data_IF_499884182843
#
_entry.id   IF_499884182843
#
_cell.length_a   1.000
_cell.length_b   1.000
_cell.length_c   1.000
_cell.angle_alpha   90.00
_cell.angle_beta   90.00
_cell.angle_gamma   90.00
#
_symmetry.space_group_name_H-M   'P 1'
#
loop_
_entity.id
_entity.type
_entity.pdbx_description
1 polymer ?
#
# COMPACT_ATOMS: atom_id res chain seq x y z
N UNK A 1 -7.12 71.05 -9.69
CA UNK A 1 -7.27 71.37 -8.69
C UNK A 1 -7.06 69.84 -7.98
N UNK A 2 -5.39 69.50 -7.84
CA UNK A 2 -4.77 70.36 -6.87
C UNK A 2 -4.53 70.36 -5.63
N UNK A 3 -3.25 69.50 -4.99
CA UNK A 3 -3.22 69.65 -3.45
C UNK A 3 -3.77 68.58 -2.68
N UNK A 4 -2.53 68.25 -1.91
CA UNK A 4 -1.26 67.92 -1.62
C UNK A 4 -1.15 66.77 -0.15
N UNK A 5 -0.01 66.51 -0.52
CA UNK A 5 0.98 65.43 0.69
C UNK A 5 1.45 66.62 1.72
N UNK A 6 1.46 65.72 2.85
CA UNK A 6 2.99 65.88 4.06
C UNK A 6 3.33 64.99 4.98
N UNK A 7 4.49 64.50 4.91
CA UNK A 7 4.97 63.61 6.36
C UNK A 7 5.08 64.51 7.64
N UNK A 8 5.76 63.56 8.32
CA UNK A 8 6.65 64.17 9.80
C UNK A 8 6.98 62.74 10.24
N UNK A 9 8.07 62.15 9.69
CA UNK A 9 9.10 61.46 10.94
C UNK A 9 9.87 62.43 11.67
N UNK A 10 9.71 61.37 12.97
CA UNK A 10 10.76 62.15 14.04
C UNK A 10 12.10 61.08 14.37
N UNK A 11 12.79 61.53 14.53
CA UNK A 11 13.83 60.73 14.77
C UNK A 11 14.41 60.92 15.83
N UNK A 12 15.33 60.06 17.08
CA UNK A 12 16.22 59.65 17.68
C UNK A 12 16.33 60.73 18.97
N UNK A 13 16.31 60.06 20.24
CA UNK A 13 17.33 59.73 21.20
C UNK A 13 17.72 58.65 21.81
N UNK A 14 19.35 58.80 21.64
CA UNK A 14 20.38 58.30 22.15
C UNK A 14 20.58 58.39 24.15
N UNK A 15 20.65 57.06 24.30
CA UNK A 15 21.11 56.90 26.14
C UNK A 15 20.66 55.61 26.84
N UNK A 16 21.72 54.84 27.09
CA UNK A 16 21.60 53.91 27.85
C UNK A 16 20.80 53.38 28.88
N UNK A 17 20.78 52.58 29.63
CA UNK A 17 21.77 51.49 30.24
C UNK A 17 20.84 50.13 29.78
N UNK A 18 21.47 49.12 29.73
CA UNK A 18 21.08 47.76 29.57
C UNK A 18 19.56 47.16 31.02
N UNK A 19 18.60 47.17 30.71
CA UNK A 19 18.24 46.59 31.66
C UNK A 19 17.74 44.58 30.77
N UNK A 20 18.70 43.93 31.33
CA UNK A 20 18.76 42.52 31.30
C UNK A 20 17.61 41.74 31.16
N UNK A 21 16.44 42.01 30.51
CA UNK A 21 15.52 41.81 31.11
C UNK A 21 15.65 40.28 29.70
N UNK A 22 16.57 38.69 30.30
CA UNK A 22 16.60 37.73 29.52
C UNK A 22 14.42 36.92 29.44
N UNK A 23 14.06 37.13 28.54
CA UNK A 23 13.21 36.57 28.15
C UNK A 23 13.75 35.82 27.37
N UNK A 24 14.15 34.44 27.93
CA UNK A 24 14.68 33.30 27.81
C UNK A 24 13.32 32.11 27.28
N UNK A 25 13.35 32.47 26.16
CA UNK A 25 12.47 31.79 25.37
C UNK A 25 12.91 30.59 25.56
N UNK A 26 11.91 30.05 26.56
CA UNK A 26 12.73 28.43 26.74
C UNK A 26 12.20 27.82 25.40
N UNK A 27 13.12 27.58 24.46
CA UNK A 27 13.11 26.32 23.47
C UNK A 27 13.13 25.11 24.84
N UNK A 28 11.88 24.93 25.18
CA UNK A 28 11.47 23.44 25.04
C UNK A 28 12.55 22.57 23.79
N UNK A 29 13.40 22.17 24.26
CA UNK A 29 14.50 21.10 23.60
C UNK A 29 13.90 19.96 23.50
N UNK A 30 12.99 19.69 22.09
CA UNK A 30 12.43 18.81 21.69
C UNK A 30 13.73 17.41 21.75
N UNK A 31 13.14 16.07 22.44
CA UNK A 31 14.24 14.93 22.23
C UNK A 31 14.42 15.20 20.60
N UNK A 32 15.63 14.55 20.59
CA UNK A 32 16.66 14.69 19.52
C UNK A 32 15.93 13.99 18.05
N UNK A 33 14.81 12.67 18.67
CA UNK A 33 14.35 11.89 18.16
C UNK A 33 12.95 12.34 17.16
N UNK A 34 12.73 13.39 17.97
CA UNK A 34 11.64 14.48 17.72
C UNK A 34 11.53 15.77 16.63
N UNK A 35 11.20 15.56 15.26
CA UNK A 35 10.93 16.51 14.39
C UNK A 35 11.11 17.60 14.56
N UNK A 36 12.22 18.99 14.60
CA UNK A 36 11.52 20.36 15.08
C UNK A 36 10.25 21.17 14.22
N UNK A 37 10.10 20.72 13.13
CA UNK A 37 8.77 21.22 12.40
C UNK A 37 7.72 20.26 12.23
N UNK A 38 7.02 19.97 11.92
CA UNK A 38 5.58 19.55 11.66
C UNK A 38 5.97 18.71 10.49
N UNK A 39 6.00 16.89 10.60
CA UNK A 39 6.27 16.71 8.92
C UNK A 39 4.35 16.26 8.80
N UNK A 40 4.67 16.03 6.76
CA UNK A 40 3.57 15.62 6.55
C UNK A 40 3.38 14.20 7.32
N UNK A 41 1.81 13.56 7.61
CA UNK A 41 1.42 12.45 8.17
C UNK A 41 1.22 11.83 6.94
N UNK A 42 1.15 10.62 6.55
CA UNK A 42 0.89 9.40 5.76
C UNK A 42 -0.45 9.56 5.22
N UNK A 43 -1.18 10.16 6.31
CA UNK A 43 -2.68 10.13 5.94
C UNK A 43 -2.72 11.77 5.40
N UNK A 44 -2.12 12.57 5.01
CA UNK A 44 -2.36 13.39 4.60
C UNK A 44 -1.53 13.21 2.50
N UNK A 45 -0.75 12.24 2.54
CA UNK A 45 -0.61 12.09 1.63
C UNK A 45 -1.08 11.20 0.52
N UNK A 46 -1.32 9.93 1.38
CA UNK A 46 -2.62 9.25 0.60
C UNK A 46 -3.90 9.81 0.66
N UNK A 47 -4.32 10.99 0.00
CA UNK A 47 -5.70 11.37 0.55
C UNK A 47 -5.94 11.18 -1.44
N UNK A 48 -6.95 10.92 -1.21
CA UNK A 48 -8.05 10.76 -2.54
C UNK A 48 -7.61 12.25 -3.44
N UNK A 49 -6.79 11.39 -4.48
CA UNK A 49 -6.94 12.88 -5.61
C UNK A 49 -8.27 13.02 -6.34
N UNK A 50 -8.84 13.83 -6.75
CA UNK A 50 -10.26 14.40 -7.45
C UNK A 50 -10.40 13.52 -8.78
N UNK A 51 -8.93 14.06 -9.15
CA UNK A 51 -8.62 13.13 -10.47
C UNK A 51 -8.37 11.81 -10.70
N UNK A 52 -8.74 10.82 -9.51
CA UNK A 52 -8.76 9.54 -9.75
C UNK A 52 -8.75 8.42 -11.00
N UNK A 53 -7.96 8.39 -11.30
CA UNK A 53 -8.54 7.67 -12.29
C UNK A 53 -8.40 5.81 -12.24
N UNK A 54 -8.85 5.79 -10.98
CA UNK A 54 -8.97 4.29 -10.32
C UNK A 54 -9.87 3.66 -11.10
N UNK A 55 -10.14 2.48 -11.74
CA UNK A 55 -10.83 1.59 -12.26
C UNK A 55 -12.14 2.07 -11.50
N UNK A 56 -13.48 2.07 -12.19
CA UNK A 56 -14.49 1.57 -11.18
C UNK A 56 -14.86 0.20 -12.05
N UNK A 57 -14.94 -0.37 -11.06
CA UNK A 57 -15.65 -2.16 -11.52
C UNK A 57 -17.44 -2.09 -11.56
N UNK A 58 -17.75 -2.61 -12.15
CA UNK A 58 -19.36 -3.05 -12.08
C UNK A 58 -19.76 -4.11 -11.64
N UNK A 59 -20.85 -4.43 -11.32
CA UNK A 59 -21.39 -5.86 -10.49
C UNK A 59 -21.36 -6.99 -11.62
N UNK A 60 -21.22 -6.71 -12.78
CA UNK A 60 -20.81 -7.77 -13.66
C UNK A 60 -19.64 -8.36 -13.71
N UNK A 61 -18.74 -7.38 -13.91
CA UNK A 61 -17.09 -7.16 -13.01
C UNK A 61 -16.65 -7.87 -12.61
N UNK A 62 -17.15 -7.46 -10.76
CA UNK A 62 -17.19 -8.05 -9.49
C UNK A 62 -17.44 -9.63 -9.98
N UNK A 63 -18.37 -10.30 -10.18
CA UNK A 63 -19.48 -11.44 -10.62
C UNK A 63 -18.39 -12.11 -11.31
N UNK A 64 -17.31 -11.64 -12.15
CA UNK A 64 -16.86 -12.13 -13.02
C UNK A 64 -15.43 -12.50 -12.04
N UNK A 65 -14.90 -11.05 -11.58
CA UNK A 65 -14.05 -11.91 -10.61
C UNK A 65 -14.36 -13.03 -9.94
N UNK A 66 -15.31 -13.11 -9.04
CA UNK A 66 -15.37 -13.84 -8.18
C UNK A 66 -15.65 -15.49 -8.64
N UNK A 67 -16.16 -15.44 -10.07
CA UNK A 67 -15.89 -16.59 -10.77
C UNK A 67 -14.54 -17.21 -10.91
N UNK A 68 -13.83 -16.17 -11.31
CA UNK A 68 -12.39 -16.39 -11.48
C UNK A 68 -11.41 -16.85 -9.96
N UNK A 69 -12.04 -16.36 -8.95
CA UNK A 69 -11.62 -16.97 -7.42
C UNK A 69 -12.10 -17.90 -7.25
N UNK A 70 -13.04 -18.72 -7.70
CA UNK A 70 -13.91 -19.89 -7.49
C UNK A 70 -14.88 -19.60 -5.87
N UNK A 71 -15.26 -18.27 -6.12
CA UNK A 71 -16.28 -17.85 -4.94
C UNK A 71 -17.85 -17.52 -5.36
N UNK A 72 -18.17 -17.96 -4.79
CA UNK A 72 -19.98 -17.80 -4.78
C UNK A 72 -20.24 -16.78 -3.93
N UNK A 73 -21.08 -15.32 -4.37
CA UNK A 73 -20.99 -14.24 -3.95
C UNK A 73 -22.82 -14.44 -3.81
N UNK A 74 -23.57 -14.07 -2.94
CA UNK A 74 -24.94 -14.01 -3.02
C UNK A 74 -25.54 -12.49 -3.28
N UNK A 75 -26.53 -12.60 -4.68
CA UNK A 75 -26.74 -11.46 -5.41
C UNK A 75 -27.18 -10.12 -4.05
N UNK A 76 -27.18 -10.74 -2.72
CA UNK A 76 -28.09 -9.18 -1.72
C UNK A 76 -26.24 -9.01 -1.03
N UNK A 77 -25.04 -9.11 -1.49
CA UNK A 77 -24.12 -8.71 -1.47
C UNK A 77 -23.22 -8.22 -2.08
N UNK A 78 -24.12 -8.09 -3.63
CA UNK A 78 -23.06 -7.67 -4.59
C UNK A 78 -22.54 -6.30 -4.48
N UNK A 79 -23.43 -5.43 -4.12
CA UNK A 79 -23.04 -4.33 -4.19
C UNK A 79 -22.71 -3.60 -3.17
N UNK A 80 -22.36 -4.22 -1.78
CA UNK A 80 -20.94 -4.30 -0.82
C UNK A 80 -19.86 -4.45 -1.52
N UNK A 81 -19.70 -5.61 -1.80
CA UNK A 81 -18.52 -6.16 -2.55
C UNK A 81 -18.13 -4.78 -3.73
N UNK A 82 -18.70 -4.21 -4.65
CA UNK A 82 -18.80 -3.34 -5.08
C UNK A 82 -18.08 -2.21 -4.74
N UNK A 83 -18.54 -2.11 -4.08
CA UNK A 83 -18.38 -0.76 -3.28
C UNK A 83 -16.98 -0.97 -2.61
N UNK A 84 -16.70 -1.73 -1.94
CA UNK A 84 -15.27 -1.91 -1.13
C UNK A 84 -14.26 -2.59 -2.03
N UNK A 85 -14.30 -3.03 -3.18
CA UNK A 85 -13.77 -3.41 -4.08
C UNK A 85 -12.94 -1.78 -5.18
N UNK A 86 -14.43 -1.64 -5.05
CA UNK A 86 -13.94 0.08 -5.60
C UNK A 86 -12.99 1.11 -4.77
N UNK A 87 -13.16 1.04 -3.71
CA UNK A 87 -12.83 2.03 -2.48
C UNK A 87 -11.10 1.41 -2.31
N UNK A 88 -10.92 0.05 -2.70
CA UNK A 88 -9.61 -0.58 -2.45
C UNK A 88 -8.68 0.00 -3.82
N UNK A 89 -9.30 -0.46 -5.18
CA UNK A 89 -9.07 0.16 -6.14
C UNK A 89 -8.45 1.90 -5.96
N UNK A 90 -9.06 2.78 -5.24
CA UNK A 90 -9.39 4.28 -5.22
C UNK A 90 -7.41 4.26 -4.26
N UNK A 91 -7.61 3.39 -3.28
CA UNK A 91 -6.80 3.56 -2.22
C UNK A 91 -5.38 2.84 -3.03
N UNK A 92 -5.42 2.28 -4.01
CA UNK A 92 -4.19 2.15 -4.30
C UNK A 92 -3.70 2.79 -5.92
N UNK A 93 -4.55 3.77 -5.84
CA UNK A 93 -3.99 4.78 -6.86
C UNK A 93 -2.71 5.37 -7.02
N UNK A 94 -2.63 6.02 -5.92
CA UNK A 94 -1.31 6.44 -5.58
C UNK A 94 0.03 5.56 -6.30
N UNK A 95 0.15 4.44 -6.09
CA UNK A 95 1.32 3.89 -6.41
C UNK A 95 1.24 3.92 -8.14
N UNK A 96 0.59 4.40 -8.74
CA UNK A 96 0.58 4.60 -10.57
C UNK A 96 1.39 5.52 -10.41
N UNK A 97 1.01 6.73 -9.94
CA UNK A 97 1.54 8.08 -9.90
C UNK A 97 3.19 8.18 -9.51
N UNK A 98 4.03 6.70 -9.44
CA UNK A 98 5.62 6.54 -9.11
C UNK A 98 6.30 5.98 -10.43
N UNK A 99 6.84 7.11 -10.75
CA UNK A 99 7.80 6.59 -11.78
C UNK A 99 8.83 5.40 -11.20
N UNK A 100 8.06 4.43 -12.14
CA UNK A 100 8.70 3.39 -12.24
C UNK A 100 9.66 2.63 -13.65
N UNK A 101 9.78 3.50 -14.54
CA UNK A 101 10.21 3.47 -16.33
C UNK A 101 11.66 2.89 -15.88
N UNK A 102 12.44 3.07 -15.33
CA UNK A 102 13.64 2.72 -14.80
C UNK A 102 14.13 1.29 -13.78
N UNK A 103 12.96 1.11 -13.37
CA UNK A 103 12.90 -0.51 -12.38
C UNK A 103 12.22 -1.73 -12.58
N UNK A 104 13.26 -2.68 -12.41
CA UNK A 104 12.92 -4.04 -12.68
C UNK A 104 11.89 -4.53 -11.59
N UNK A 105 11.01 -5.15 -12.10
CA UNK A 105 10.08 -5.66 -11.01
C UNK A 105 10.92 -6.70 -10.11
N UNK A 106 10.78 -6.64 -8.39
CA UNK A 106 11.16 -7.95 -7.71
C UNK A 106 10.25 -8.91 -7.69
N UNK A 107 10.63 -10.01 -7.81
CA UNK A 107 10.03 -11.25 -8.17
C UNK A 107 10.05 -11.97 -7.06
N UNK A 108 11.07 -11.81 -6.25
CA UNK A 108 11.47 -12.82 -4.91
C UNK A 108 12.63 -11.46 -3.78
N UNK A 109 12.43 -11.82 -2.81
CA UNK A 109 13.39 -10.97 -1.64
C UNK A 109 15.00 -11.69 -1.94
N UNK A 110 14.79 -12.85 -1.82
CA UNK A 110 16.02 -13.80 -2.57
C UNK A 110 16.48 -13.63 -3.55
N UNK A 111 17.73 -12.94 -3.69
CA UNK A 111 18.67 -12.36 -5.21
C UNK A 111 18.63 -13.52 -5.85
N UNK A 112 18.79 -14.45 -5.62
CA UNK A 112 19.07 -16.24 -6.47
C UNK A 112 18.02 -16.18 -7.13
N UNK A 113 16.54 -16.24 -6.72
CA UNK A 113 15.46 -16.19 -7.36
C UNK A 113 15.03 -15.39 -8.21
N UNK A 114 15.75 -13.60 -8.26
CA UNK A 114 15.47 -12.61 -8.55
C UNK A 114 16.55 -13.04 -10.48
N UNK A 115 17.60 -13.84 -10.22
CA UNK A 115 18.75 -14.38 -10.88
C UNK A 115 18.20 -15.20 -11.74
N UNK A 116 18.42 -14.91 -13.52
CA UNK A 116 17.94 -15.39 -14.29
C UNK A 116 17.98 -17.14 -14.25
N UNK A 117 18.81 -17.56 -13.40
CA UNK A 117 19.28 -18.95 -12.94
C UNK A 117 18.08 -20.19 -12.45
N UNK A 118 17.71 -20.20 -13.52
CA UNK A 118 16.54 -21.93 -12.92
C UNK A 118 17.38 -22.35 -12.05
N UNK A 119 16.68 -22.70 -10.93
CA UNK A 119 16.80 -23.63 -9.55
C UNK A 119 16.38 -25.32 -10.47
N UNK A 120 17.21 -25.92 -11.67
CA UNK A 120 17.09 -27.42 -11.80
C UNK A 120 16.99 -28.40 -10.59
N UNK A 121 15.37 -28.42 -10.84
CA UNK A 121 15.90 -30.23 -10.11
C UNK A 121 16.72 -31.50 -10.85
N UNK A 122 17.68 -31.53 -10.41
CA UNK A 122 17.60 -32.84 -11.30
C UNK A 122 16.63 -33.95 -11.43
N UNK A 123 16.92 -34.33 -12.78
CA UNK A 123 15.77 -35.54 -13.36
C UNK A 123 16.19 -36.82 -12.59
N UNK A 124 16.15 -37.00 -11.64
CA UNK A 124 16.62 -38.63 -10.65
C UNK A 124 14.99 -39.35 -10.86
N UNK A 125 15.28 -39.97 -11.35
CA UNK A 125 14.08 -41.46 -11.65
C UNK A 125 14.22 -41.54 -9.69
N UNK A 126 13.16 -41.16 -9.28
CA UNK A 126 12.87 -41.41 -7.90
C UNK A 126 12.31 -43.21 -7.85
N UNK A 127 12.72 -43.96 -8.50
CA UNK A 127 12.83 -45.16 -8.03
C UNK A 127 13.26 -45.14 -5.78
N UNK A 128 12.00 -45.23 -4.97
CA UNK A 128 12.25 -45.84 -3.71
C UNK A 128 13.11 -44.78 -3.07
N UNK A 129 12.41 -44.06 -2.12
CA UNK A 129 13.22 -44.04 -0.91
C UNK A 129 13.16 -42.22 -0.53
N UNK A 130 11.95 -41.76 0.05
CA UNK A 130 11.35 -40.74 1.34
C UNK A 130 10.04 -41.14 0.99
N UNK A 131 9.40 -42.26 1.91
CA UNK A 131 8.06 -42.49 2.55
C UNK A 131 6.99 -42.19 1.42
N UNK A 132 7.23 -43.46 0.17
CA UNK A 132 6.00 -43.66 -0.39
C UNK A 132 4.85 -43.71 0.09
N UNK A 133 4.40 -42.76 0.18
CA UNK A 133 2.61 -41.65 0.55
C UNK A 133 2.12 -42.67 -0.93
N UNK A 134 1.69 -44.19 -0.97
CA UNK A 134 1.10 -44.55 -1.62
C UNK A 134 -0.28 -43.45 -2.40
N UNK A 135 -0.43 -43.53 -3.24
CA UNK A 135 -1.41 -42.75 -4.06
C UNK A 135 -3.23 -42.93 -3.16
N UNK A 136 -3.61 -44.01 -2.83
CA UNK A 136 -4.31 -44.45 -1.73
C UNK A 136 -4.43 -43.83 -0.50
N UNK A 137 -3.02 -43.34 0.26
CA UNK A 137 -2.94 -42.92 1.17
C UNK A 137 -3.09 -40.80 0.75
N UNK A 138 -3.09 -40.53 -0.03
CA UNK A 138 -3.66 -39.27 -0.42
C UNK A 138 -4.79 -39.12 -0.16
N UNK A 139 -5.88 -39.91 -0.02
CA UNK A 139 -7.67 -39.82 -0.18
C UNK A 139 -7.58 -40.15 1.44
N UNK A 140 -6.74 -40.12 2.04
CA UNK A 140 -7.21 -40.74 3.71
C UNK A 140 -7.58 -38.76 4.38
N UNK A 141 -7.66 -37.77 3.64
CA UNK A 141 -7.41 -36.38 4.02
C UNK A 141 -8.58 -35.79 3.11
N UNK A 142 -9.27 -36.66 1.94
CA UNK A 142 -10.50 -36.60 1.43
C UNK A 142 -11.73 -36.47 1.97
N UNK A 143 -12.39 -35.38 1.40
CA UNK A 143 -14.00 -35.15 2.11
C UNK A 143 -14.92 -36.42 1.90
N UNK A 144 -14.68 -36.84 0.13
CA UNK A 144 -15.33 -37.58 -0.53
C UNK A 144 -14.67 -39.06 -1.36
N UNK A 145 -14.51 -39.67 -1.60
CA UNK A 145 -14.08 -40.84 -2.16
C UNK A 145 -14.93 -41.83 -2.73
N UNK A 146 -14.70 -42.52 -3.95
CA UNK A 146 -15.26 -43.18 -4.73
C UNK A 146 -14.21 -44.22 -5.07
N UNK A 147 -13.89 -45.43 -4.75
CA UNK A 147 -12.93 -46.35 -4.57
C UNK A 147 -11.67 -45.86 -4.65
N UNK A 148 -10.52 -45.55 -5.53
CA UNK A 148 -9.45 -45.27 -6.11
C UNK A 148 -9.44 -43.31 -6.22
N UNK A 149 -10.38 -43.25 -6.27
CA UNK A 149 -10.59 -41.54 -6.63
C UNK A 149 -11.28 -40.26 -6.22
N UNK A 150 -10.82 -39.28 -6.20
CA UNK A 150 -11.45 -38.13 -5.54
C UNK A 150 -12.78 -37.67 -6.04
N UNK A 151 -14.18 -37.83 -5.40
CA UNK A 151 -15.00 -37.43 -6.24
C UNK A 151 -15.42 -35.94 -5.93
N UNK A 152 -15.95 -35.25 -7.33
CA UNK A 152 -16.55 -34.05 -7.77
C UNK A 152 -17.82 -33.60 -8.12
N UNK A 153 -18.57 -33.03 -7.36
CA UNK A 153 -19.74 -33.13 -7.50
C UNK A 153 -20.19 -32.07 -9.10
N UNK A 154 -21.15 -32.61 -9.97
CA UNK A 154 -21.52 -31.66 -11.25
C UNK A 154 -22.35 -30.61 -11.21
#
# INVERSE_FOLDING_TARGET
>A
MQNMQLLHRCRGLKGAPQILGILSRQHSTLHPAIPPKPTWSPRSHLQPTTDSSAPSLTEAEVQHLAKLAGLSIPISQIDRYVRDINDLCKMVEPIRLVDTADVEPLLSLVREYNARELALRPDVQGGAEVGLVSGRALLKSARKVDGPYYVVEK
#
